data_IF_935641053075
#
_entry.id   IF_935641053075
#
_cell.length_a   1.000
_cell.length_b   1.000
_cell.length_c   1.000
_cell.angle_alpha   90.00
_cell.angle_beta   90.00
_cell.angle_gamma   90.00
#
_symmetry.space_group_name_H-M   'P 1'
#
loop_
_entity.id
_entity.type
_entity.pdbx_description
1 polymer ?
#
# COMPACT_ATOMS: atom_id res chain seq x y z
N UNK A 1 -16.35 13.32 14.60
CA UNK A 1 -15.72 12.37 15.58
C UNK A 1 -14.72 12.39 14.79
N UNK A 2 -13.72 13.11 15.77
CA UNK A 2 -11.96 13.83 15.27
C UNK A 2 -11.36 11.95 14.95
N UNK A 3 -11.01 12.21 14.08
CA UNK A 3 -9.74 11.48 13.55
C UNK A 3 -8.75 11.75 14.55
N UNK A 4 -8.01 10.57 14.91
CA UNK A 4 -6.88 11.12 15.97
C UNK A 4 -5.97 11.03 15.02
N UNK A 5 -5.05 12.50 15.17
CA UNK A 5 -3.57 12.82 14.83
C UNK A 5 -2.97 11.70 14.47
N UNK A 6 -2.29 11.24 13.15
CA UNK A 6 -1.37 10.21 13.15
C UNK A 6 -0.26 10.72 13.78
N UNK A 7 0.39 9.45 14.38
CA UNK A 7 1.28 9.84 15.42
C UNK A 7 2.43 8.95 15.35
N UNK A 8 2.51 8.80 14.23
CA UNK A 8 3.96 7.95 13.44
C UNK A 8 4.20 7.96 12.11
N UNK A 9 5.81 8.09 11.76
CA UNK A 9 6.43 8.58 10.82
C UNK A 9 6.34 7.43 9.99
N UNK A 10 6.33 7.22 8.34
CA UNK A 10 5.83 6.85 7.47
C UNK A 10 7.45 5.80 7.32
N UNK A 11 7.77 4.35 7.77
CA UNK A 11 8.76 3.87 7.83
C UNK A 11 9.63 3.83 6.61
N UNK A 12 10.82 4.46 6.78
CA UNK A 12 12.16 4.57 5.61
C UNK A 12 12.54 3.54 5.22
N UNK A 13 12.75 2.55 5.85
CA UNK A 13 13.52 1.49 5.45
C UNK A 13 12.74 0.40 4.49
N UNK A 14 11.54 0.57 4.03
CA UNK A 14 10.75 -0.36 3.10
C UNK A 14 10.07 0.72 1.47
N UNK A 15 10.15 0.00 0.55
CA UNK A 15 8.71 0.66 -0.46
C UNK A 15 7.51 -0.10 -0.04
N UNK A 16 6.39 0.65 0.46
CA UNK A 16 5.20 0.38 0.81
C UNK A 16 3.83 -0.05 0.05
N UNK A 17 3.29 -0.95 0.00
CA UNK A 17 2.11 -1.25 -0.78
C UNK A 17 0.95 -0.87 0.28
N UNK A 18 -0.06 0.13 0.67
CA UNK A 18 -1.63 0.09 0.77
C UNK A 18 -2.60 -0.44 0.05
N UNK A 19 -3.11 -1.62 0.51
CA UNK A 19 -4.05 -2.27 0.18
C UNK A 19 -5.33 -2.46 0.59
N UNK A 20 -6.25 -3.09 0.39
CA UNK A 20 -7.75 -3.12 1.02
C UNK A 20 -7.76 -5.02 1.25
N UNK A 21 -8.53 -4.82 2.32
CA UNK A 21 -8.95 -6.72 2.58
C UNK A 21 -10.01 -7.19 1.53
N UNK A 22 -9.91 -8.55 1.78
CA UNK A 22 -10.37 -9.39 0.71
C UNK A 22 -11.52 -9.03 0.65
N UNK A 23 -12.28 -8.36 1.40
CA UNK A 23 -13.97 -7.72 1.70
C UNK A 23 -14.15 -6.66 0.42
N UNK A 24 -13.28 -6.31 0.67
CA UNK A 24 -13.51 -4.48 0.43
C UNK A 24 -12.56 -4.17 -1.00
N UNK A 25 -12.04 -4.94 -1.38
CA UNK A 25 -11.29 -4.34 -2.75
C UNK A 25 -11.75 -5.41 -3.79
N UNK A 26 -11.98 -3.59 -4.92
CA UNK A 26 -12.37 -3.77 -6.35
C UNK A 26 -11.35 -4.15 -6.73
N UNK A 27 -11.58 -4.95 -8.15
CA UNK A 27 -10.01 -4.99 -9.08
C UNK A 27 -11.08 -5.34 -10.64
N UNK A 28 -10.03 -4.98 -11.15
CA UNK A 28 -10.24 -4.65 -12.53
C UNK A 28 -10.63 -6.57 -12.83
N UNK A 29 -11.79 -6.80 -13.85
CA UNK A 29 -12.34 -7.64 -14.48
C UNK A 29 -10.89 -8.00 -15.54
N UNK A 30 -9.99 -9.14 -14.90
CA UNK A 30 -8.94 -9.35 -15.38
C UNK A 30 -7.66 -8.83 -15.54
N UNK A 31 -7.49 -8.35 -13.94
CA UNK A 31 -6.25 -7.87 -13.30
C UNK A 31 -5.84 -9.26 -12.04
N UNK A 32 -5.15 -9.61 -12.70
CA UNK A 32 -4.12 -10.35 -11.71
C UNK A 32 -4.13 -9.61 -10.05
N UNK A 33 -4.39 -10.95 -9.05
CA UNK A 33 -4.14 -10.73 -7.80
C UNK A 33 -3.33 -11.59 -7.21
N UNK A 34 -3.16 -10.99 -6.27
CA UNK A 34 -2.38 -12.14 -5.28
C UNK A 34 -2.85 -11.28 -4.04
N UNK A 35 -2.52 -12.69 -2.73
CA UNK A 35 -2.73 -11.94 -1.01
C UNK A 35 -1.16 -12.28 -0.88
N UNK A 36 -1.40 -10.85 0.27
CA UNK A 36 -0.35 -10.68 1.21
C UNK A 36 -0.42 -10.24 3.02
N UNK A 37 0.10 -10.35 3.87
CA UNK A 37 -0.20 -10.03 4.88
C UNK A 37 0.34 -8.37 5.26
N UNK A 38 -0.59 -7.52 6.02
CA UNK A 38 -0.44 -6.66 6.67
C UNK A 38 0.57 -6.79 7.44
N UNK A 39 1.93 -6.14 7.20
CA UNK A 39 3.20 -5.93 8.48
C UNK A 39 2.38 -5.52 10.00
N UNK A 40 1.47 -4.44 10.03
CA UNK A 40 1.40 -4.16 11.31
C UNK A 40 0.55 -4.95 12.37
N UNK A 41 -1.01 -5.79 11.77
CA UNK A 41 -1.78 -6.25 12.27
C UNK A 41 -2.10 -7.58 11.89
N UNK A 42 -1.46 -7.95 10.64
CA UNK A 42 -1.49 -9.48 10.21
C UNK A 42 -2.40 -9.89 9.21
N UNK A 43 -3.34 -8.62 9.61
CA UNK A 43 -4.60 -9.05 8.87
C UNK A 43 -4.42 -9.22 6.71
N UNK A 44 -5.41 -10.25 6.05
CA UNK A 44 -5.00 -10.31 4.87
C UNK A 44 -5.72 -9.35 4.31
N UNK A 45 -4.57 -8.69 2.89
CA UNK A 45 -4.74 -7.47 1.83
C UNK A 45 -5.24 -8.13 0.30
N UNK A 46 -5.50 -7.91 -0.29
CA UNK A 46 -5.42 -8.45 -1.76
C UNK A 46 -4.72 -7.13 -2.36
N UNK A 47 -3.54 -7.83 -3.67
CA UNK A 47 -3.19 -6.78 -4.21
C UNK A 47 -2.85 -6.97 -5.49
N UNK A 48 -3.18 -6.51 -6.56
CA UNK A 48 -3.17 -6.31 -7.90
C UNK A 48 -1.67 -7.10 -7.82
N UNK A 49 -1.16 -7.28 -8.57
CA UNK A 49 0.42 -8.23 -9.43
C UNK A 49 1.03 -6.97 -10.24
N UNK A 50 0.24 -5.87 -10.80
CA UNK A 50 0.83 -5.03 -11.35
C UNK A 50 1.20 -3.48 -10.37
N UNK A 51 0.83 -3.73 -9.41
CA UNK A 51 1.21 -2.35 -8.18
C UNK A 51 2.30 -3.40 -7.20
N UNK A 52 2.23 -4.92 -7.23
CA UNK A 52 3.74 -5.87 -6.55
C UNK A 52 4.80 -5.01 -7.65
N UNK A 53 4.58 -5.45 -9.41
CA UNK A 53 5.63 -5.33 -10.20
C UNK A 53 6.49 -3.79 -9.96
N UNK A 54 5.34 -3.09 -9.82
CA UNK A 54 6.24 -1.39 -9.55
C UNK A 54 6.48 -1.19 -8.67
N UNK A 55 6.01 -1.73 -7.30
CA UNK A 55 6.76 -1.85 -5.89
C UNK A 55 8.27 -1.93 -5.62
N UNK A 56 8.33 -3.65 -6.72
CA UNK A 56 9.36 -4.32 -6.73
C UNK A 56 10.52 -3.42 -7.59
N UNK A 57 10.12 -2.72 -8.84
CA UNK A 57 11.17 -2.05 -9.55
C UNK A 57 11.70 -0.72 -8.75
N UNK A 58 10.58 -0.47 -7.74
CA UNK A 58 11.57 0.95 -6.92
C UNK A 58 12.04 0.74 -5.27
N UNK A 59 11.74 -0.71 -5.47
CA UNK A 59 12.36 -1.49 -4.14
C UNK A 59 13.96 -1.84 -4.54
N UNK A 60 13.90 -1.76 -6.00
CA UNK A 60 15.26 -2.38 -6.67
C UNK A 60 16.10 -1.18 -6.78
N UNK A 61 15.67 -0.03 -6.85
CA UNK A 61 16.15 0.87 -7.25
C UNK A 61 17.03 1.67 -5.92
N UNK A 62 16.08 1.25 -4.61
CA UNK A 62 16.09 2.11 -3.41
C UNK A 62 17.33 0.74 -2.46
N UNK A 63 17.14 0.23 -2.94
CA UNK A 63 17.77 -1.32 -2.15
C UNK A 63 17.07 -1.76 -0.99
N UNK A 64 15.48 -1.32 -0.66
CA UNK A 64 15.00 -1.82 0.29
C UNK A 64 13.96 -2.54 0.34
N UNK A 65 13.09 -3.61 0.90
CA UNK A 65 12.30 -4.45 0.87
C UNK A 65 11.22 -4.12 0.28
N UNK A 66 10.21 -5.10 -0.13
CA UNK A 66 8.97 -4.11 -0.46
C UNK A 66 7.89 -4.67 1.38
N UNK A 67 7.35 -3.88 1.67
CA UNK A 67 6.33 -4.10 2.48
C UNK A 67 4.71 -3.94 2.31
N UNK A 68 3.44 -4.94 2.44
CA UNK A 68 2.23 -4.81 2.30
C UNK A 68 1.28 -4.28 3.82
N UNK A 69 0.52 -3.01 3.09
CA UNK A 69 -0.36 -2.51 5.08
C UNK A 69 -1.97 -2.52 4.32
N UNK A 70 -2.55 -3.11 5.45
CA UNK A 70 -3.98 -2.16 5.27
C UNK A 70 -4.59 -1.16 5.10
N UNK A 71 -5.68 -0.74 5.01
CA UNK A 71 -5.48 0.72 4.99
C UNK A 71 -5.81 1.43 6.53
N UNK A 72 -6.55 0.44 7.07
CA UNK A 72 -6.40 0.79 8.40
C UNK A 72 -5.35 1.16 9.09
N UNK A 73 -4.21 0.30 9.10
CA UNK A 73 -3.03 0.73 9.77
C UNK A 73 -2.22 1.87 9.06
N UNK A 74 -2.28 2.23 7.39
CA UNK A 74 -1.70 3.05 6.92
C UNK A 74 -2.31 4.65 7.66
N UNK A 75 -3.40 4.77 7.95
CA UNK A 75 -4.49 6.03 8.69
C UNK A 75 -3.78 6.18 9.73
N UNK A 76 -2.48 4.90 10.99
CA UNK A 76 -1.59 5.84 11.78
C UNK A 76 -0.46 6.52 11.26
N UNK A 77 0.27 6.35 9.98
CA UNK A 77 0.93 7.04 9.43
C UNK A 77 0.75 8.35 9.45
N UNK A 78 1.83 9.46 9.20
CA UNK A 78 1.79 10.35 8.73
C UNK A 78 2.35 10.91 7.57
N UNK A 79 1.03 10.74 6.28
CA UNK A 79 1.83 10.82 5.13
C UNK A 79 2.55 11.84 4.70
N UNK A 80 2.57 13.36 5.33
CA UNK A 80 3.50 14.17 5.41
C UNK A 80 5.15 13.44 4.92
N UNK A 81 5.48 12.27 5.79
CA UNK A 81 6.45 12.04 5.53
C UNK A 81 6.93 10.69 4.91
N UNK A 82 6.17 10.83 3.62
CA UNK A 82 6.19 10.13 2.63
C UNK A 82 6.97 10.77 1.31
N UNK A 83 7.91 10.50 0.75
CA UNK A 83 8.96 10.59 0.13
C UNK A 83 8.27 10.94 -1.12
N UNK A 84 7.50 9.91 -1.79
CA UNK A 84 7.01 9.53 -3.08
C UNK A 84 5.63 8.76 -2.91
N UNK A 85 4.41 9.22 -3.28
CA UNK A 85 3.00 8.87 -3.45
C UNK A 85 2.33 8.23 -4.67
N UNK A 86 2.43 7.30 -5.01
CA UNK A 86 2.06 6.99 -6.55
C UNK A 86 0.42 6.01 -6.36
N UNK A 87 -0.54 7.13 -6.94
CA UNK A 87 -2.46 6.49 -6.53
C UNK A 87 -2.58 6.03 -8.25
N UNK A 88 -3.14 4.93 -7.87
CA UNK A 88 -3.63 3.97 -9.64
C UNK A 88 -4.95 4.59 -9.95
N UNK A 89 -5.57 5.30 -8.71
CA UNK A 89 -6.85 5.88 -9.55
C UNK A 89 -7.00 6.79 -10.04
N UNK A 90 -6.41 7.49 -10.25
CA UNK A 90 -6.19 8.87 -11.64
C UNK A 90 -5.72 8.35 -12.87
N UNK A 91 -5.72 6.71 -13.31
CA UNK A 91 -5.23 6.56 -14.40
C UNK A 91 -6.34 5.99 -15.67
N UNK A 92 -7.25 5.90 -15.04
CA UNK A 92 -8.66 5.64 -15.77
C UNK A 92 -10.08 6.40 -15.71
N UNK A 93 -9.43 7.63 -15.71
CA UNK A 93 -9.99 8.69 -16.48
C UNK A 93 -9.18 9.64 -17.20
N UNK A 94 -9.03 9.06 -19.03
CA UNK A 94 -8.41 9.85 -19.79
C UNK A 94 -9.22 8.78 -21.29
#
# INVERSE_FOLDING_TARGET
MSHPEPTQMWPIDAVMIVAAGPLVARHDPGEAITRGHCRDCGDEVVIACSTIALAQEEAEKLHRPVKYFCCRCALNYDSRTINKLVDRRRKATR
#
